data_IF_279844987259
#
_entry.id   IF_279844987259
#
_cell.length_a   1.000
_cell.length_b   1.000
_cell.length_c   1.000
_cell.angle_alpha   90.00
_cell.angle_beta   90.00
_cell.angle_gamma   90.00
#
_symmetry.space_group_name_H-M   'P 1'
#
loop_
_entity.id
_entity.type
_entity.pdbx_description
1 polymer ?
#
# COMPACT_ATOMS: atom_id res chain seq x y z
N UNK A 1 5.79 -2.93 13.26
CA UNK A 1 5.14 -2.57 11.85
C UNK A 1 6.28 -1.56 10.78
N UNK A 2 6.04 -0.22 11.24
CA UNK A 2 6.58 0.75 10.26
C UNK A 2 7.91 0.34 10.30
N UNK A 3 8.99 0.45 11.77
CA UNK A 3 10.11 -0.28 11.70
C UNK A 3 10.63 -1.74 10.78
N UNK A 4 9.74 -2.12 10.41
CA UNK A 4 10.16 -3.49 10.05
C UNK A 4 9.89 -3.81 8.46
N UNK A 5 8.93 -2.70 8.05
CA UNK A 5 9.10 -2.29 6.42
C UNK A 5 9.66 -1.43 5.89
N UNK A 6 10.00 -0.57 6.95
CA UNK A 6 10.71 0.58 6.10
C UNK A 6 12.35 0.05 5.75
N UNK A 7 13.35 -0.70 6.65
CA UNK A 7 14.46 -1.54 5.93
C UNK A 7 13.85 -2.17 4.67
N UNK A 8 13.08 -2.76 4.16
CA UNK A 8 12.42 -3.15 2.68
C UNK A 8 12.40 -2.51 1.84
N UNK A 9 11.45 -0.99 2.22
CA UNK A 9 11.23 -0.35 1.02
C UNK A 9 12.68 0.54 0.96
N UNK A 10 13.10 0.70 1.94
CA UNK A 10 14.76 1.60 1.66
C UNK A 10 15.67 0.43 0.55
N UNK A 11 15.44 -0.53 0.92
CA UNK A 11 16.50 -1.66 -0.31
C UNK A 11 16.21 -1.48 -1.17
N UNK A 12 14.95 -1.56 -1.89
CA UNK A 12 13.81 -1.15 -2.86
C UNK A 12 14.60 -0.07 -3.35
N UNK A 13 14.45 1.09 -3.21
CA UNK A 13 14.79 2.37 -3.65
C UNK A 13 16.42 2.27 -3.60
N UNK A 14 16.73 2.16 -2.94
CA UNK A 14 18.78 1.72 -3.59
C UNK A 14 18.93 1.27 -4.69
N UNK A 15 18.40 -0.47 -4.79
CA UNK A 15 18.12 -1.25 -5.85
C UNK A 15 17.90 -0.37 -7.12
N UNK A 16 16.79 0.47 -7.17
CA UNK A 16 16.20 1.09 -8.09
C UNK A 16 16.72 2.78 -8.35
N UNK A 17 17.18 3.51 -7.55
CA UNK A 17 18.60 4.31 -7.62
C UNK A 17 17.20 6.12 -7.35
N UNK A 18 16.27 5.51 -6.62
CA UNK A 18 15.41 6.71 -6.47
C UNK A 18 15.47 7.21 -4.79
N UNK A 19 15.39 8.64 -5.35
CA UNK A 19 15.38 9.45 -3.63
C UNK A 19 13.56 9.09 -3.29
N UNK A 20 13.59 8.74 -1.83
CA UNK A 20 12.80 8.63 -1.15
C UNK A 20 11.87 9.77 -0.58
N UNK A 21 11.54 11.02 -1.56
CA UNK A 21 11.28 12.41 -0.94
C UNK A 21 9.57 12.37 -0.69
N UNK A 22 9.04 13.27 -0.54
CA UNK A 22 7.66 13.38 -0.25
C UNK A 22 6.50 13.37 -1.32
N UNK A 23 7.35 13.48 -2.35
CA UNK A 23 6.48 13.27 -3.87
C UNK A 23 7.04 11.87 -4.00
N UNK A 24 7.82 11.41 -3.92
CA UNK A 24 7.71 9.75 -4.17
C UNK A 24 6.70 9.13 -3.17
N UNK A 25 6.25 8.88 -1.79
CA UNK A 25 6.03 8.66 -0.89
C UNK A 25 4.07 8.97 -1.74
N UNK A 26 3.94 10.17 -1.78
CA UNK A 26 3.05 10.79 -2.81
C UNK A 26 2.32 9.55 -4.31
N UNK A 27 3.69 9.55 -4.89
CA UNK A 27 3.22 9.55 -5.99
C UNK A 27 3.38 7.61 -5.99
N UNK A 28 4.60 6.46 -5.35
CA UNK A 28 3.77 5.87 -5.34
C UNK A 28 2.77 5.24 -4.28
N UNK A 29 2.29 5.66 -3.41
CA UNK A 29 1.27 5.53 -2.80
C UNK A 29 0.11 5.71 -4.16
N UNK A 30 -0.27 6.67 -5.31
CA UNK A 30 -0.84 6.34 -6.20
C UNK A 30 -0.54 5.27 -7.21
N UNK A 31 0.62 4.43 -7.38
CA UNK A 31 1.09 3.59 -7.94
C UNK A 31 0.14 2.55 -7.63
N UNK A 32 0.08 1.97 -5.69
CA UNK A 32 0.08 0.77 -5.01
C UNK A 32 -1.76 0.92 -5.55
N UNK A 33 -2.33 2.01 -5.24
CA UNK A 33 -3.52 2.40 -5.35
C UNK A 33 -4.02 1.89 -7.02
N UNK A 34 -3.31 2.39 -7.89
CA UNK A 34 -3.82 1.77 -9.67
C UNK A 34 -3.43 0.02 -9.58
N UNK A 35 -2.73 -0.47 -9.04
CA UNK A 35 -2.62 -2.11 -9.09
C UNK A 35 -3.28 -2.60 -8.00
N UNK A 36 -3.63 -2.05 -6.88
CA UNK A 36 -5.17 -2.25 -6.28
C UNK A 36 -6.51 -2.70 -6.95
N UNK A 37 -6.57 -1.32 -7.48
CA UNK A 37 -7.79 -0.91 -8.55
C UNK A 37 -7.88 -2.18 -9.58
N UNK A 38 -6.97 -2.50 -10.50
CA UNK A 38 -6.87 -3.41 -11.44
C UNK A 38 -6.82 -4.42 -10.70
N UNK A 39 -6.44 -5.37 -10.21
CA UNK A 39 -6.12 -6.40 -9.17
C UNK A 39 -8.29 -6.46 -8.75
N UNK A 40 -8.82 -5.69 -8.15
CA UNK A 40 -10.20 -5.88 -7.84
C UNK A 40 -10.88 -6.01 -8.85
N UNK A 41 -9.95 -5.08 -10.01
CA UNK A 41 -11.34 -4.88 -11.61
C UNK A 41 -11.19 -6.49 -12.16
N UNK A 42 -10.11 -7.26 -12.19
CA UNK A 42 -9.80 -8.58 -12.95
C UNK A 42 -10.56 -9.56 -11.96
N UNK A 43 -10.34 -9.49 -10.27
CA UNK A 43 -11.18 -10.25 -9.68
C UNK A 43 -12.64 -10.43 -9.33
N UNK A 44 -12.84 -9.06 -9.72
CA UNK A 44 -14.65 -8.48 -10.13
C UNK A 44 -14.93 -8.74 -11.48
N UNK A 45 -14.28 -9.66 -12.20
CA UNK A 45 -14.85 -9.90 -13.59
C UNK A 45 -14.96 -8.72 -14.59
N UNK A 46 -14.35 -7.56 -13.95
CA UNK A 46 -14.39 -6.22 -15.20
C UNK A 46 -12.96 -5.60 -16.08
N UNK A 47 -12.19 -6.73 -15.57
CA UNK A 47 -10.93 -6.97 -16.62
C UNK A 47 -10.39 -8.16 -17.25
N UNK A 48 -9.58 -8.21 -18.14
CA UNK A 48 -8.89 -9.17 -18.59
C UNK A 48 -7.99 -9.83 -17.59
N UNK A 49 -8.34 -11.20 -17.20
CA UNK A 49 -7.53 -12.11 -16.02
C UNK A 49 -6.12 -12.24 -16.40
N UNK A 50 -5.83 -11.81 -17.87
CA UNK A 50 -4.94 -12.12 -18.39
C UNK A 50 -3.95 -13.76 -18.03
N UNK A 51 -4.84 -14.93 -18.31
CA UNK A 51 -4.71 -15.98 -18.12
C UNK A 51 -4.53 -16.36 -16.69
N UNK A 52 -4.85 -15.63 -15.86
CA UNK A 52 -4.86 -16.36 -14.23
C UNK A 52 -5.94 -16.65 -13.77
N UNK A 53 -5.78 -17.83 -12.81
CA UNK A 53 -6.91 -18.55 -12.29
C UNK A 53 -7.97 -17.77 -11.58
N UNK A 54 -8.96 -17.60 -10.89
CA UNK A 54 -9.70 -17.02 -9.43
C UNK A 54 -8.53 -17.36 -8.69
N UNK A 55 -7.95 -18.16 -8.05
CA UNK A 55 -6.91 -18.33 -6.61
C UNK A 55 -6.20 -17.07 -6.89
N UNK A 56 -4.88 -17.39 -8.49
CA UNK A 56 -4.56 -16.38 -8.51
C UNK A 56 -5.02 -14.83 -8.25
N UNK A 57 -6.01 -14.50 -8.98
CA UNK A 57 -6.48 -12.92 -9.32
C UNK A 57 -6.67 -12.85 -7.01
N UNK A 58 -7.40 -13.72 -6.52
CA UNK A 58 -7.59 -13.12 -4.95
C UNK A 58 -6.56 -13.18 -4.72
N UNK A 59 -5.14 -14.17 -4.58
CA UNK A 59 -4.16 -13.49 -4.01
C UNK A 59 -2.97 -12.31 -4.54
N UNK A 60 -3.63 -12.09 -5.86
CA UNK A 60 -2.94 -10.76 -6.58
C UNK A 60 -3.85 -9.45 -5.52
N UNK A 61 -5.22 -9.88 -5.68
CA UNK A 61 -5.26 -8.93 -5.00
C UNK A 61 -5.37 -8.63 -3.34
N UNK A 62 -5.11 -9.83 -2.77
CA UNK A 62 -4.75 -9.73 -1.43
C UNK A 62 -2.88 -9.04 -1.24
N UNK A 63 -1.97 -9.10 -1.98
CA UNK A 63 -0.79 -8.35 -2.12
C UNK A 63 -0.73 -7.26 -2.15
N UNK A 64 -1.98 -6.63 -3.37
CA UNK A 64 -2.02 -5.09 -3.65
C UNK A 64 -2.42 -4.16 -2.61
N UNK A 65 -3.67 -5.27 -1.56
CA UNK A 65 -3.87 -4.81 -0.66
C UNK A 65 -3.23 -4.05 0.87
N UNK A 66 -2.19 -5.28 0.47
CA UNK A 66 -1.15 -5.19 1.67
C UNK A 66 -0.29 -4.15 1.21
N UNK A 67 0.09 -4.05 0.20
CA UNK A 67 1.26 -2.60 -0.37
C UNK A 67 0.54 -1.36 -0.18
N UNK A 68 -0.27 -1.21 -0.40
CA UNK A 68 -1.13 0.12 -0.24
C UNK A 68 -1.21 0.38 1.15
N UNK A 69 -1.30 -0.76 2.39
CA UNK A 69 -1.41 -0.43 3.71
C UNK A 69 -0.52 -0.29 4.10
N UNK A 70 0.72 -0.99 3.68
CA UNK A 70 1.93 -0.53 4.17
C UNK A 70 2.93 0.40 3.51
N UNK A 71 2.18 1.06 2.80
CA UNK A 71 2.94 2.42 1.90
C UNK A 71 2.03 2.86 2.68
N UNK A 72 0.87 3.49 3.19
CA UNK A 72 0.45 4.24 4.08
C UNK A 72 0.84 4.48 5.59
N UNK A 73 1.33 3.12 5.59
CA UNK A 73 2.59 3.19 7.27
C UNK A 73 3.96 3.93 6.67
N UNK A 74 4.27 3.26 5.80
CA UNK A 74 5.83 4.09 5.51
C UNK A 74 6.02 6.19 5.37
N UNK A 75 4.69 6.39 4.68
CA UNK A 75 4.25 7.13 4.17
C UNK A 75 3.58 8.14 5.67
N UNK A 76 3.27 7.25 6.31
CA UNK A 76 3.02 8.43 7.94
C UNK A 76 4.44 8.34 8.71
N UNK A 77 5.21 7.27 8.39
CA UNK A 77 6.61 7.03 9.20
C UNK A 77 7.79 7.86 8.74
N UNK A 78 7.67 8.29 7.46
CA UNK A 78 8.46 9.40 6.71
C UNK A 78 8.02 10.70 7.24
N UNK A 79 6.34 10.97 7.56
CA UNK A 79 6.17 12.67 7.89
C UNK A 79 6.13 12.58 9.43
N UNK A 80 6.33 11.46 10.64
CA UNK A 80 6.60 11.91 11.83
C UNK A 80 5.43 11.71 12.72
N UNK A 81 3.98 10.76 11.57
CA UNK A 81 2.78 10.71 11.85
C UNK A 81 2.66 9.65 12.87
N UNK A 82 1.93 9.74 14.10
CA UNK A 82 1.54 8.55 15.02
C UNK A 82 0.48 8.00 14.31
N UNK A 83 0.58 7.16 13.47
CA UNK A 83 -0.93 6.77 12.58
C UNK A 83 -2.25 5.99 13.47
N UNK A 84 -1.32 5.27 14.57
CA UNK A 84 -2.37 4.78 14.90
C UNK A 84 -2.99 5.33 16.44
N UNK A 85 -2.00 6.51 16.62
CA UNK A 85 -3.08 7.70 17.29
C UNK A 85 -3.77 8.31 16.61
N UNK A 86 -3.71 8.56 15.78
CA UNK A 86 -4.43 9.55 14.53
C UNK A 86 -5.64 8.28 14.24
N UNK A 87 -5.67 7.41 13.98
CA UNK A 87 -6.82 6.64 14.26
C UNK A 87 -7.98 6.58 15.27
N UNK A 88 -7.07 6.24 16.62
CA UNK A 88 -7.61 6.27 17.90
C UNK A 88 -8.76 7.45 18.10
N UNK A 89 -7.72 8.58 18.07
CA UNK A 89 -7.85 10.24 18.12
C UNK A 89 -9.16 10.47 16.92
N UNK A 90 -9.45 10.27 15.62
CA UNK A 90 -9.99 10.57 14.54
C UNK A 90 -11.38 8.99 14.28
N UNK A 91 -11.00 8.25 14.72
CA UNK A 91 -12.47 7.38 14.06
C UNK A 91 -12.81 6.72 15.70
N UNK A 92 -11.81 6.12 16.29
CA UNK A 92 -11.91 4.91 17.58
C UNK A 92 -13.22 5.81 18.60
N UNK A 93 -12.64 7.47 18.80
CA UNK A 93 -13.31 8.08 19.21
C UNK A 93 -14.59 7.91 19.43
N UNK A 94 -15.20 7.39 18.05
CA UNK A 94 -16.90 7.13 18.41
C UNK A 94 -17.20 5.36 18.52
N UNK A 95 -16.35 4.70 18.36
CA UNK A 95 -16.25 3.66 19.17
C UNK A 95 -17.53 3.34 20.06
N UNK A 96 -18.86 2.59 20.42
CA UNK A 96 -20.06 2.79 20.99
C UNK A 96 -19.29 2.77 22.47
#
# INVERSE_FOLDING_TARGET
MAAEIEPISQRYAEKIGVDRDDTWFLLKLQEEIGELTQAFLMRSGRARTKGRTAEELDAGFREELADVLCHVILMAHHHGVDLEAEVERKWLAWKP
#
